data_IF_354989160831
#
_entry.id   IF_354989160831
#
_cell.length_a   1.000
_cell.length_b   1.000
_cell.length_c   1.000
_cell.angle_alpha   90.00
_cell.angle_beta   90.00
_cell.angle_gamma   90.00
#
_symmetry.space_group_name_H-M   'P 1'
#
loop_
_entity.id
_entity.type
_entity.pdbx_description
1 polymer ?
#
# COMPACT_ATOMS: atom_id res chain seq x y z
N UNK A 1 -7.17 -12.08 -5.45
CA UNK A 1 -7.65 -13.04 -4.62
C UNK A 1 -8.99 -12.82 -4.67
N UNK A 2 -9.71 -14.20 -4.78
CA UNK A 2 -11.24 -13.65 -3.91
C UNK A 2 -11.30 -13.43 -2.55
N UNK A 3 -12.73 -13.10 -2.33
CA UNK A 3 -12.32 -12.36 -0.88
C UNK A 3 -13.18 -13.53 0.48
N UNK A 4 -12.02 -14.23 0.15
CA UNK A 4 -11.81 -15.64 1.40
C UNK A 4 -11.07 -15.92 2.68
N UNK A 5 -11.66 -15.75 3.16
CA UNK A 5 -10.89 -15.53 4.69
C UNK A 5 -9.61 -16.58 4.38
N UNK A 6 -9.78 -17.89 4.46
CA UNK A 6 -9.03 -19.09 4.57
C UNK A 6 -8.00 -18.97 3.35
N UNK A 7 -8.15 -18.37 1.95
CA UNK A 7 -7.18 -18.82 1.24
C UNK A 7 -6.09 -17.35 1.60
N UNK A 8 -6.81 -16.27 1.61
CA UNK A 8 -6.19 -14.95 2.16
C UNK A 8 -4.85 -14.89 3.48
N UNK A 9 -5.46 -15.69 4.39
CA UNK A 9 -4.39 -16.32 5.65
C UNK A 9 -3.92 -17.34 5.11
N UNK A 10 -3.78 -18.33 4.49
CA UNK A 10 -2.67 -19.51 3.94
C UNK A 10 -1.94 -18.68 3.38
N UNK A 11 -2.27 -17.57 2.03
CA UNK A 11 -1.23 -17.00 1.40
C UNK A 11 -0.46 -16.00 2.36
N UNK A 12 -0.78 -15.57 3.18
CA UNK A 12 -0.15 -14.22 3.84
C UNK A 12 1.05 -15.44 4.65
N UNK A 13 0.26 -16.86 5.24
CA UNK A 13 1.13 -17.24 5.86
C UNK A 13 2.89 -17.83 5.42
N UNK A 14 1.84 -18.03 3.44
CA UNK A 14 2.87 -18.85 2.67
C UNK A 14 3.71 -17.99 2.53
N UNK A 15 3.52 -16.86 2.22
CA UNK A 15 4.77 -15.83 1.39
C UNK A 15 5.22 -15.07 2.27
N UNK A 16 4.91 -15.20 3.78
CA UNK A 16 5.61 -14.57 4.80
C UNK A 16 6.74 -15.02 5.10
N UNK A 17 6.99 -16.64 4.78
CA UNK A 17 8.23 -17.59 4.70
C UNK A 17 9.21 -17.04 3.90
N UNK A 18 9.04 -16.73 2.74
CA UNK A 18 9.47 -16.19 1.54
C UNK A 18 10.20 -14.80 1.07
N UNK A 19 8.67 -14.01 1.37
CA UNK A 19 9.20 -12.36 1.78
C UNK A 19 9.95 -11.80 2.26
N UNK A 20 10.96 -10.48 2.01
CA UNK A 20 10.84 -9.87 3.00
C UNK A 20 10.22 -8.67 3.41
N UNK A 21 9.66 -7.99 2.30
CA UNK A 21 8.56 -7.56 2.13
C UNK A 21 7.21 -7.94 1.62
N UNK A 22 5.50 -7.98 2.27
CA UNK A 22 5.12 -8.16 1.44
C UNK A 22 4.00 -7.11 1.73
N UNK A 23 3.69 -6.51 0.30
CA UNK A 23 2.83 -5.18 0.47
C UNK A 23 1.04 -5.95 -0.18
N UNK A 24 -0.06 -5.96 0.87
CA UNK A 24 -1.34 -5.94 0.46
C UNK A 24 -2.35 -4.72 0.46
N UNK A 25 -2.89 -4.81 -0.90
CA UNK A 25 -3.37 -3.42 -1.64
C UNK A 25 -5.01 -3.77 -1.68
N UNK A 26 -6.06 -3.31 -1.19
CA UNK A 26 -7.04 -3.40 -0.94
C UNK A 26 -7.90 -4.34 0.25
N UNK A 27 -8.96 -4.86 0.48
CA UNK A 27 -9.89 -5.32 1.31
C UNK A 27 -9.65 -4.49 3.11
N UNK A 28 -9.57 -2.86 2.81
CA UNK A 28 -9.77 -2.26 3.92
C UNK A 28 -10.82 -1.33 4.08
N UNK A 29 -12.19 -1.73 3.22
CA UNK A 29 -12.99 -0.98 2.90
C UNK A 29 -14.12 -1.32 4.62
N UNK A 30 -15.04 -0.78 4.20
CA UNK A 30 -16.22 -0.84 5.04
C UNK A 30 -17.08 -1.94 4.70
N UNK A 31 -17.07 -2.62 3.85
CA UNK A 31 -17.98 -4.01 3.19
C UNK A 31 -17.66 -5.45 3.94
N UNK A 32 -18.47 -6.22 4.03
CA UNK A 32 -18.22 -7.47 4.42
C UNK A 32 -17.01 -8.14 3.81
N UNK A 33 -17.02 -8.14 2.57
CA UNK A 33 -16.17 -8.66 1.44
C UNK A 33 -14.75 -8.08 1.97
N UNK A 34 -14.43 -6.89 2.48
CA UNK A 34 -13.36 -5.94 2.93
C UNK A 34 -12.22 -7.17 4.49
N UNK A 35 -12.10 -8.32 4.14
CA UNK A 35 -11.04 -9.35 4.71
C UNK A 35 -9.98 -8.84 4.97
N UNK A 36 -9.13 -8.06 4.61
CA UNK A 36 -7.34 -8.39 4.80
C UNK A 36 -7.26 -7.99 6.17
N UNK A 37 -7.70 -6.77 6.93
CA UNK A 37 -7.16 -6.59 8.13
C UNK A 37 -7.53 -8.06 9.09
N UNK A 38 -8.63 -8.97 9.04
CA UNK A 38 -8.84 -9.54 9.92
C UNK A 38 -8.26 -11.20 9.29
N UNK A 39 -7.73 -10.94 8.05
CA UNK A 39 -6.87 -12.49 7.08
C UNK A 39 -5.44 -12.06 8.28
N UNK A 40 -5.34 -10.61 7.79
CA UNK A 40 -4.04 -10.38 9.13
C UNK A 40 -3.91 -10.96 9.93
N UNK A 41 -4.88 -10.51 11.44
CA UNK A 41 -5.17 -11.03 12.52
C UNK A 41 -4.71 -12.27 12.62
N UNK A 42 -5.71 -13.02 11.67
CA UNK A 42 -5.73 -14.69 11.51
C UNK A 42 -4.78 -15.00 11.68
N UNK A 43 -4.03 -14.89 10.46
CA UNK A 43 -2.71 -15.38 9.90
C UNK A 43 -1.29 -14.96 11.05
N UNK A 44 -1.53 -13.89 11.78
CA UNK A 44 -0.61 -13.59 12.80
C UNK A 44 -1.28 -14.61 14.63
N UNK A 45 -2.30 -14.65 14.71
CA UNK A 45 -2.81 -15.58 15.82
C UNK A 45 -3.03 -14.27 16.55
N UNK A 46 -3.64 -13.02 15.99
CA UNK A 46 -3.78 -12.53 17.18
C UNK A 46 -5.54 -11.28 17.04
N UNK A 47 -6.06 -11.28 18.02
CA UNK A 47 -7.35 -10.32 17.61
C UNK A 47 -6.84 -8.96 16.89
N UNK A 48 -8.37 -8.20 16.29
CA UNK A 48 -8.31 -7.04 16.13
C UNK A 48 -8.68 -5.98 17.20
N UNK A 49 -8.07 -4.93 17.24
CA UNK A 49 -8.41 -3.89 18.40
C UNK A 49 -9.12 -2.15 17.69
N UNK A 50 -9.61 -1.74 18.23
CA UNK A 50 -10.03 -0.60 17.92
C UNK A 50 -9.23 0.43 17.89
N UNK A 51 -8.56 1.27 17.01
CA UNK A 51 -7.86 2.68 16.85
C UNK A 51 -8.78 3.49 17.17
N UNK A 52 -8.70 3.86 18.47
CA UNK A 52 -10.25 4.71 18.92
C UNK A 52 -9.38 5.88 18.30
N UNK A 53 -8.19 6.53 18.05
CA UNK A 53 -7.71 7.47 17.77
C UNK A 53 -7.80 8.22 16.31
N UNK A 54 -7.63 6.99 15.51
CA UNK A 54 -7.99 6.48 14.15
C UNK A 54 -9.89 7.18 13.99
N UNK A 55 -10.73 6.02 14.68
CA UNK A 55 -12.30 6.34 14.63
C UNK A 55 -12.75 7.59 14.88
N UNK A 56 -11.90 8.81 15.90
CA UNK A 56 -12.37 9.47 16.01
C UNK A 56 -11.83 10.70 14.71
N UNK A 57 -10.80 10.42 14.35
CA UNK A 57 -10.19 11.28 12.91
C UNK A 57 -11.76 11.16 11.99
N UNK A 58 -12.10 9.77 11.85
CA UNK A 58 -13.08 9.52 10.94
C UNK A 58 -14.51 9.83 10.87
N UNK A 59 -14.48 9.74 12.13
CA UNK A 59 -15.87 10.63 12.70
C UNK A 59 -16.05 12.09 12.03
N UNK A 60 -14.36 12.54 12.60
CA UNK A 60 -14.74 14.09 11.95
C UNK A 60 -14.68 14.12 10.70
N UNK A 61 -13.82 13.19 9.61
CA UNK A 61 -13.75 13.69 8.41
C UNK A 61 -15.59 13.32 7.76
N UNK A 62 -16.40 12.64 8.33
CA UNK A 62 -17.39 12.65 8.15
C UNK A 62 -18.04 13.76 8.12
N UNK A 63 -18.30 13.95 9.50
CA UNK A 63 -18.84 14.94 10.03
C UNK A 63 -18.54 16.47 8.87
N UNK A 64 -17.47 16.82 9.01
CA UNK A 64 -17.06 17.98 8.11
C UNK A 64 -17.45 18.31 6.60
N UNK A 65 -18.03 16.68 6.23
CA UNK A 65 -18.75 16.72 5.09
C UNK A 65 -20.30 16.70 5.08
N UNK A 66 -20.68 16.80 6.32
CA UNK A 66 -22.35 17.24 6.68
C UNK A 66 -22.92 16.01 6.34
N UNK A 67 -22.42 14.45 7.01
CA UNK A 67 -22.64 13.17 7.38
C UNK A 67 -22.85 12.57 8.73
N UNK A 68 -22.88 11.94 8.81
CA UNK A 68 -23.02 10.92 10.24
C UNK A 68 -22.39 9.58 9.38
N UNK A 69 -21.12 9.38 10.20
CA UNK A 69 -20.73 8.07 9.98
C UNK A 69 -21.51 6.55 9.74
N UNK A 70 -21.45 5.99 9.38
CA UNK A 70 -22.53 4.71 9.79
C UNK A 70 -21.28 3.41 10.28
N UNK A 71 -22.17 2.92 11.01
CA UNK A 71 -21.50 1.70 11.76
C UNK A 71 -20.34 1.19 11.11
N UNK A 72 -20.99 0.92 9.77
CA UNK A 72 -19.79 -0.35 9.52
C UNK A 72 -18.44 0.27 8.55
N UNK A 73 -18.11 1.77 8.95
CA UNK A 73 -17.22 1.92 8.61
C UNK A 73 -16.16 2.08 10.07
N UNK A 74 -16.91 2.01 11.16
CA UNK A 74 -15.46 1.28 12.57
C UNK A 74 -14.36 0.36 12.05
N UNK A 75 -14.77 -0.66 10.90
CA UNK A 75 -14.24 -1.25 10.83
C UNK A 75 -12.73 -1.06 10.40
N UNK A 76 -12.99 0.30 9.39
CA UNK A 76 -12.04 0.32 8.75
C UNK A 76 -10.89 1.14 10.00
N UNK A 77 -11.18 0.98 11.48
CA UNK A 77 -10.36 1.44 12.16
C UNK A 77 -9.78 0.25 13.40
N UNK A 78 -10.61 -0.70 12.75
CA UNK A 78 -10.06 -2.20 13.44
C UNK A 78 -8.34 -2.63 12.71
N UNK A 79 -7.91 -2.60 13.94
CA UNK A 79 -6.30 -3.21 13.06
C UNK A 79 -5.84 -4.66 14.08
N UNK A 80 -5.07 -5.56 13.30
CA UNK A 80 -4.59 -6.10 14.25
C UNK A 80 -3.82 -5.60 15.59
N UNK A 81 -3.84 -6.37 16.71
CA UNK A 81 -3.18 -5.89 18.06
C UNK A 81 -1.71 -5.64 17.64
N UNK A 82 -0.65 -5.94 17.28
CA UNK A 82 0.22 -5.87 17.07
C UNK A 82 0.67 -4.98 16.16
N UNK A 83 -0.38 -4.10 15.13
CA UNK A 83 -0.07 -3.43 14.30
C UNK A 83 0.91 -1.84 14.72
N UNK A 84 1.16 -1.76 13.42
CA UNK A 84 1.96 -0.58 13.24
C UNK A 84 0.43 0.27 12.27
N UNK A 85 0.55 1.49 12.97
CA UNK A 85 -0.78 2.50 12.56
C UNK A 85 -0.16 3.15 11.46
N UNK A 86 -0.34 2.79 9.93
CA UNK A 86 -0.26 3.82 8.76
C UNK A 86 -1.48 4.93 8.52
N UNK A 87 -0.59 6.03 8.44
CA UNK A 87 -1.80 7.32 8.16
C UNK A 87 -2.42 7.45 6.55
N UNK A 88 -3.48 7.51 6.51
CA UNK A 88 -4.15 7.77 5.14
C UNK A 88 -5.02 8.91 5.20
N UNK A 89 -4.41 9.99 5.27
CA UNK A 89 -4.79 11.71 5.11
C UNK A 89 -6.02 11.84 4.06
N UNK A 90 -5.89 11.11 3.02
CA UNK A 90 -6.89 11.07 1.96
C UNK A 90 -7.94 10.61 1.76
N UNK A 91 -8.28 9.04 2.81
CA UNK A 91 -9.52 8.71 3.00
C UNK A 91 -9.64 8.23 4.30
N UNK A 92 -10.83 7.56 3.95
CA UNK A 92 -11.19 6.97 5.34
C UNK A 92 -10.71 5.18 6.24
N UNK A 93 -10.45 4.68 5.42
CA UNK A 93 -9.26 3.76 5.63
C UNK A 93 -8.12 3.45 6.09
N UNK A 94 -7.88 3.55 7.22
CA UNK A 94 -6.14 3.50 7.55
C UNK A 94 -5.57 2.53 7.01
N UNK A 95 -4.39 2.03 6.68
CA UNK A 95 -3.76 1.02 6.47
C UNK A 95 -2.85 0.97 8.25
N UNK A 96 -1.83 -0.08 7.99
CA UNK A 96 -0.99 -0.54 8.70
C UNK A 96 -0.20 -1.53 8.31
N UNK A 97 1.06 -1.69 8.85
CA UNK A 97 2.02 -2.79 9.11
C UNK A 97 2.13 -3.74 9.72
N UNK A 98 2.10 -5.29 9.78
CA UNK A 98 2.75 -6.18 10.86
C UNK A 98 4.05 -6.71 10.13
N UNK A 99 4.49 -7.39 11.27
CA UNK A 99 5.78 -8.51 11.48
C UNK A 99 4.83 -9.85 11.63
N UNK A 100 5.22 -10.65 10.34
CA UNK A 100 5.16 -12.11 10.66
C UNK A 100 6.01 -12.68 9.77
N UNK A 101 6.74 -13.66 10.44
CA UNK A 101 7.93 -14.47 10.30
C UNK A 101 9.14 -13.17 10.49
N UNK A 102 9.93 -13.06 9.67
CA UNK A 102 10.90 -12.40 8.41
C UNK A 102 10.39 -11.21 7.61
N UNK A 103 9.06 -11.49 7.28
CA UNK A 103 8.15 -10.81 6.24
C UNK A 103 7.64 -8.82 7.17
N UNK A 104 7.95 -8.25 6.72
CA UNK A 104 7.37 -6.96 6.79
C UNK A 104 5.96 -6.88 5.73
N UNK A 105 5.00 -6.95 6.51
CA UNK A 105 3.65 -6.82 5.68
C UNK A 105 2.86 -5.47 5.66
N UNK A 106 3.12 -4.67 4.46
CA UNK A 106 1.96 -3.17 4.61
C UNK A 106 0.36 -3.62 4.01
N UNK A 107 -0.11 -3.29 4.51
CA UNK A 107 -1.85 -3.65 3.82
C UNK A 107 -2.19 -2.07 3.95
N UNK A 108 -2.98 -1.83 2.53
CA UNK A 108 -3.14 -0.57 2.47
C UNK A 108 -4.53 -0.34 1.40
N UNK A 109 -5.54 0.75 1.47
CA UNK A 109 -6.84 0.70 0.81
C UNK A 109 -6.84 0.39 -0.84
N UNK A 110 -7.35 -0.11 -1.45
CA UNK A 110 -7.83 -0.44 -2.63
C UNK A 110 -7.45 0.60 -3.43
N UNK A 111 -7.76 2.30 -3.32
CA UNK A 111 -7.86 2.96 -4.31
C UNK A 111 -6.56 3.93 -4.76
N UNK A 112 -6.28 4.10 -5.87
CA UNK A 112 -4.63 4.44 -6.34
C UNK A 112 -4.47 5.56 -5.36
N UNK A 113 -4.86 6.86 -5.57
CA UNK A 113 -4.45 8.00 -4.51
C UNK A 113 -4.02 7.92 -3.33
N UNK A 114 -5.07 7.09 -2.47
CA UNK A 114 -4.70 6.36 -1.06
C UNK A 114 -3.31 5.59 -1.24
N UNK A 115 -3.61 4.69 -2.24
CA UNK A 115 -1.84 3.90 -1.78
C UNK A 115 -0.99 4.63 -1.86
N UNK A 116 -1.25 5.44 -3.24
CA UNK A 116 1.06 6.71 -3.40
C UNK A 116 1.33 7.43 -2.47
N UNK A 117 -0.18 7.68 -1.80
CA UNK A 117 0.11 8.80 -0.61
C UNK A 117 0.65 8.10 0.57
N UNK A 118 0.28 6.89 0.88
CA UNK A 118 0.57 6.16 1.91
C UNK A 118 2.19 5.64 1.72
N UNK A 119 2.72 5.11 0.43
CA UNK A 119 3.96 4.50 -0.70
C UNK A 119 4.95 5.78 -0.04
N UNK A 120 4.30 7.03 -0.77
CA UNK A 120 5.52 7.83 -0.72
C UNK A 120 6.04 8.40 0.68
N UNK A 121 4.83 8.75 1.75
CA UNK A 121 5.21 9.31 3.24
C UNK A 121 5.20 8.27 4.01
N UNK A 122 5.07 7.20 3.94
CA UNK A 122 4.49 6.14 5.11
C UNK A 122 5.53 4.95 5.40
N UNK A 123 5.30 4.39 3.49
CA UNK A 123 5.76 3.02 4.03
C UNK A 123 7.51 2.85 3.02
N UNK A 124 7.66 4.10 2.20
CA UNK A 124 8.80 4.48 1.61
C UNK A 124 9.84 4.46 3.08
N UNK A 125 9.80 5.50 3.67
CA UNK A 125 10.79 6.29 4.47
C UNK A 125 11.01 4.56 5.45
N UNK A 126 9.97 4.14 5.93
CA UNK A 126 10.39 2.91 6.69
C UNK A 126 11.26 1.81 6.44
N UNK A 127 10.91 1.62 4.54
CA UNK A 127 11.56 0.38 4.02
C UNK A 127 13.26 0.96 3.52
N UNK A 128 13.53 2.31 3.82
CA UNK A 128 14.61 3.02 3.55
C UNK A 128 15.91 2.90 5.21
N UNK A 129 14.85 3.05 6.35
CA UNK A 129 15.40 2.90 7.47
C UNK A 129 15.41 0.92 7.78
N UNK A 130 14.85 0.49 7.31
CA UNK A 130 15.15 -0.80 7.60
C UNK A 130 15.81 -1.74 6.63
N UNK A 131 16.00 -1.50 5.40
CA UNK A 131 16.94 -2.01 4.08
C UNK A 131 17.81 -1.49 3.73
N UNK A 132 19.01 -1.55 3.03
CA UNK A 132 19.80 -1.43 2.42
C UNK A 132 19.44 -1.16 1.13
N UNK A 133 18.41 -0.03 0.52
CA UNK A 133 18.18 -0.26 -0.92
C UNK A 133 19.09 0.61 -2.04
N UNK A 134 19.34 -0.30 -3.08
CA UNK A 134 20.31 -0.08 -4.04
C UNK A 134 19.48 1.35 -4.58
N UNK A 135 20.54 2.46 -5.45
CA UNK A 135 20.01 3.64 -6.21
C UNK A 135 19.55 3.06 -7.19
N UNK A 136 18.26 3.31 -7.31
CA UNK A 136 17.09 3.29 -8.32
C UNK A 136 17.45 3.50 -9.47
N UNK A 137 17.00 2.72 -10.29
CA UNK A 137 16.85 2.91 -11.75
C UNK A 137 16.34 4.34 -12.75
N UNK A 138 17.36 5.03 -13.36
CA UNK A 138 16.81 5.95 -13.68
C UNK A 138 15.88 5.43 -15.15
N UNK A 139 14.39 5.90 -14.81
CA UNK A 139 13.23 5.43 -16.64
C UNK A 139 13.14 6.52 -16.57
N UNK A 140 13.47 7.03 -18.14
CA UNK A 140 13.32 7.94 -18.95
C UNK A 140 12.53 7.41 -19.81
N UNK A 141 10.88 8.44 -19.84
CA UNK A 141 9.59 8.64 -20.72
C UNK A 141 9.41 8.96 -21.35
N UNK A 142 9.95 8.62 -23.00
CA UNK A 142 9.71 9.68 -23.91
C UNK A 142 8.39 9.15 -24.77
N UNK A 143 7.46 10.71 -24.94
CA UNK A 143 6.39 10.59 -25.93
C UNK A 143 7.08 11.01 -26.88
N UNK A 144 6.33 10.14 -28.13
CA UNK A 144 6.60 10.62 -29.63
C UNK A 144 5.37 10.91 -30.27
N UNK A 145 4.95 11.52 -31.11
CA UNK A 145 4.06 11.47 -32.15
C UNK A 145 4.68 11.81 -33.21
N UNK A 146 3.63 11.42 -34.30
CA UNK A 146 3.66 11.63 -36.16
C UNK A 146 4.74 10.68 -36.41
N UNK A 147 4.86 9.52 -35.79
CA UNK A 147 6.40 8.50 -36.05
C UNK A 147 5.39 6.94 -35.38
N UNK A 148 6.20 5.93 -36.32
CA UNK A 148 5.36 4.76 -35.84
C UNK A 148 6.81 4.04 -35.27
N UNK A 149 6.21 2.85 -34.39
CA UNK A 149 6.93 2.28 -33.92
C UNK A 149 7.90 1.87 -34.49
N UNK A 150 7.55 1.26 -35.93
CA UNK A 150 9.25 0.67 -36.85
C UNK A 150 10.30 1.98 -37.30
N UNK A 151 9.34 2.95 -37.39
CA UNK A 151 10.38 4.36 -37.76
C UNK A 151 11.34 4.56 -36.48
N UNK A 152 10.32 4.57 -35.35
CA UNK A 152 11.38 4.84 -34.15
C UNK A 152 12.42 3.74 -33.38
N UNK A 153 11.94 2.83 -34.06
CA UNK A 153 13.09 1.38 -34.21
C UNK A 153 14.01 1.29 -35.00
N UNK A 154 14.05 2.06 -36.12
CA UNK A 154 15.38 1.97 -37.27
C UNK A 154 16.21 3.32 -37.02
N UNK A 155 15.60 3.99 -35.94
CA UNK A 155 16.02 5.44 -35.51
C UNK A 155 16.76 5.62 -34.91
N UNK A 156 18.03 5.34 -34.95
CA UNK A 156 19.47 5.20 -34.94
C UNK A 156 19.47 6.19 -33.45
N UNK A 157 19.43 6.15 -32.74
CA UNK A 157 19.91 7.32 -31.84
C UNK A 157 21.31 7.70 -31.13
N UNK A 158 22.05 7.79 -32.68
CA UNK A 158 23.59 8.14 -32.65
C UNK A 158 23.80 9.17 -32.08
N UNK A 159 22.81 10.45 -31.68
CA UNK A 159 23.19 11.54 -30.94
C UNK A 159 23.00 11.91 -29.36
N UNK A 160 22.47 10.46 -28.52
CA UNK A 160 22.62 10.45 -27.29
C UNK A 160 23.57 10.21 -26.57
N UNK A 161 24.83 10.09 -27.23
CA UNK A 161 26.20 9.96 -26.87
C UNK A 161 26.77 11.12 -25.73
N UNK A 162 25.55 12.19 -25.71
CA UNK A 162 26.04 13.76 -25.82
C UNK A 162 25.32 14.15 -24.08
N UNK A 163 24.79 13.33 -23.70
CA UNK A 163 24.12 13.78 -22.70
C UNK A 163 24.18 12.96 -21.25
N UNK A 164 25.02 12.79 -21.30
CA UNK A 164 26.17 11.86 -20.31
C UNK A 164 26.65 12.71 -18.45
N UNK A 165 25.49 12.59 -17.78
CA UNK A 165 26.29 12.45 -16.21
C UNK A 165 26.94 13.67 -16.05
N UNK A 166 25.91 14.70 -16.13
CA UNK A 166 26.60 15.70 -14.98
C UNK A 166 25.46 16.73 -14.33
N UNK A 167 24.94 15.85 -13.36
CA UNK A 167 24.65 16.52 -11.93
C UNK A 167 24.61 15.68 -10.84
N UNK A 168 25.52 16.12 -9.88
CA UNK A 168 25.41 15.55 -8.48
C UNK A 168 24.37 15.03 -7.62
#
# INVERSE_FOLDING_TARGET
>A
MGDNLDDLVTILRERSQHADVLIVNGGLGPTSDDLSALAAATAKGEGLVLHEAWLKEMERYFHERGRVMAPSNRKQAELPASAEFINNPVGTACGFAIQLNRCLMFFTPGVPSEFKVMVEHEILPRLRERFSLPQPPVCLRLTTFGRSESDLAQWQLSAWTLYNCRRA
#
